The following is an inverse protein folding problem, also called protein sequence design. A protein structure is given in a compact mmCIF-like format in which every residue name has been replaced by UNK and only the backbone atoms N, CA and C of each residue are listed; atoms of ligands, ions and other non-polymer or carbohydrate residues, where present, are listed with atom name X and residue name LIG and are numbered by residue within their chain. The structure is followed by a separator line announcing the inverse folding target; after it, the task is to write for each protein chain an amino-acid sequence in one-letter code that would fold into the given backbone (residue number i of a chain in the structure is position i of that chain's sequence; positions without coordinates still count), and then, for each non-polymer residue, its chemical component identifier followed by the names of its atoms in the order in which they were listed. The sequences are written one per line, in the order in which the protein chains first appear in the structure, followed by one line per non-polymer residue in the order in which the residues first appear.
data_IF_472365639281
#
_entry.id   IF_472365639281
#
_cell.length_a   1.000
_cell.length_b   1.000
_cell.length_c   1.000
_cell.angle_alpha   90.00
_cell.angle_beta   90.00
_cell.angle_gamma   90.00
#
_symmetry.space_group_name_H-M   'P 1'
#
loop_
_entity.id
_entity.type
_entity.pdbx_description
1 polymer ?
#
# COMPACT_ATOMS: atom_id res chain seq x y z
N UNK A 1 -0.82 -23.68 -5.38
CA UNK A 1 -0.99 -24.47 -4.66
C UNK A 1 -2.32 -24.16 -3.86
N UNK A 2 -3.56 -24.65 -3.43
CA UNK A 2 -4.92 -24.74 -3.58
C UNK A 2 -4.95 -25.18 -2.07
N UNK A 3 -6.09 -24.15 -1.66
CA UNK A 3 -6.17 -24.29 0.10
C UNK A 3 -7.26 -24.21 0.29
N UNK A 4 -8.06 -23.92 1.05
CA UNK A 4 -9.53 -24.35 1.90
C UNK A 4 -10.31 -23.17 1.89
N UNK A 5 -11.49 -22.52 2.25
CA UNK A 5 -11.74 -21.12 2.26
C UNK A 5 -11.37 -21.01 3.55
N UNK A 6 -12.23 -22.12 4.82
CA UNK A 6 -11.94 -21.61 5.90
C UNK A 6 -10.32 -21.73 5.99
N UNK A 7 -9.10 -22.39 5.96
CA UNK A 7 -8.11 -21.82 6.02
C UNK A 7 -7.50 -20.46 5.54
N UNK A 8 -7.98 -20.20 4.54
CA UNK A 8 -7.57 -19.03 3.83
C UNK A 8 -8.36 -17.61 4.62
N UNK A 9 -9.69 -17.84 5.00
CA UNK A 9 -9.94 -16.99 6.05
C UNK A 9 -8.95 -16.57 7.74
N UNK A 10 -8.46 -17.97 7.96
CA UNK A 10 -7.67 -18.14 9.09
C UNK A 10 -6.76 -17.21 8.97
N UNK A 11 -5.75 -17.70 7.66
CA UNK A 11 -4.58 -16.83 7.77
C UNK A 11 -4.65 -15.42 6.96
N UNK A 12 -6.04 -15.01 6.51
CA UNK A 12 -6.58 -13.54 5.94
C UNK A 12 -6.65 -12.81 7.33
N UNK A 13 -7.12 -13.52 8.54
CA UNK A 13 -7.10 -12.94 9.82
C UNK A 13 -5.86 -12.84 10.42
N UNK A 14 -5.11 -13.31 10.96
CA UNK A 14 -4.20 -12.96 11.08
C UNK A 14 -2.84 -11.58 10.07
N UNK A 15 -2.90 -12.03 8.93
CA UNK A 15 -2.71 -10.93 7.87
C UNK A 15 -3.23 -9.37 8.82
N UNK A 16 -4.79 -9.22 8.72
CA UNK A 16 -5.57 -8.41 9.47
C UNK A 16 -5.14 -8.00 10.68
N UNK A 17 -4.77 -8.96 11.79
CA UNK A 17 -4.15 -8.73 13.31
C UNK A 17 -3.18 -7.73 12.93
N UNK A 18 -2.05 -8.47 12.27
CA UNK A 18 -0.59 -8.01 12.11
C UNK A 18 -0.77 -6.56 11.58
N UNK A 19 -1.91 -6.14 10.78
CA UNK A 19 -1.64 -5.00 9.42
C UNK A 19 -2.59 -3.74 9.95
N UNK A 20 -4.03 -4.49 11.03
CA UNK A 20 -4.92 -3.07 11.41
C UNK A 20 -3.88 -1.79 12.21
N UNK A 21 -4.64 -1.04 11.79
CA UNK A 21 -3.60 0.37 12.48
C UNK A 21 -2.64 1.06 11.88
N UNK A 22 -2.02 0.31 10.99
CA UNK A 22 -0.96 0.53 9.94
C UNK A 22 -0.93 1.53 8.93
N UNK A 23 0.03 1.56 7.61
CA UNK A 23 -0.55 2.57 6.60
C UNK A 23 0.30 2.35 5.32
N UNK A 24 -0.51 2.50 4.53
CA UNK A 24 0.02 2.56 3.02
C UNK A 24 0.82 3.65 2.77
N UNK A 25 1.78 3.10 2.05
CA UNK A 25 3.23 4.30 1.71
C UNK A 25 2.96 3.82 0.07
N UNK A 26 2.87 5.10 -0.89
CA UNK A 26 3.11 5.04 -2.33
C UNK A 26 4.53 5.36 -2.92
N UNK A 27 4.79 4.85 -3.68
CA UNK A 27 6.20 4.87 -3.73
C UNK A 27 6.32 5.25 -5.50
N UNK A 28 7.72 5.56 -5.70
CA UNK A 28 7.96 5.99 -7.13
C UNK A 28 9.79 5.58 -7.03
N UNK A 29 10.05 4.79 -8.03
CA UNK A 29 11.22 4.01 -8.48
C UNK A 29 10.81 2.63 -8.70
N UNK A 30 12.56 2.29 -8.66
CA UNK A 30 12.14 0.79 -9.35
C UNK A 30 11.66 -0.31 -8.48
N UNK A 31 10.64 -1.21 -8.91
CA UNK A 31 10.07 -2.12 -7.84
C UNK A 31 10.93 -3.00 -7.20
N UNK A 32 11.23 -2.99 -5.70
CA UNK A 32 11.74 -4.02 -5.19
C UNK A 32 11.45 -5.31 -5.16
N UNK A 33 12.22 -6.44 -5.31
CA UNK A 33 12.58 -7.85 -5.42
C UNK A 33 11.37 -8.45 -4.19
N UNK A 34 11.75 -7.68 -2.79
CA UNK A 34 10.68 -8.50 -1.65
C UNK A 34 10.85 -6.92 -0.84
N UNK A 35 9.40 -7.40 0.00
CA UNK A 35 8.62 -6.27 0.73
C UNK A 35 10.02 -5.77 2.01
N UNK A 36 11.00 -7.12 2.49
CA UNK A 36 12.02 -7.19 3.15
C UNK A 36 13.20 -5.81 2.61
N UNK A 37 13.23 -5.89 1.41
CA UNK A 37 13.97 -5.18 0.69
C UNK A 37 14.46 -3.33 1.21
N UNK A 38 15.56 -3.10 1.58
CA UNK A 38 15.71 -1.55 1.90
C UNK A 38 15.33 -0.73 0.60
N UNK A 39 14.84 0.24 0.47
CA UNK A 39 14.47 1.45 -0.78
C UNK A 39 15.64 2.45 -0.18
N UNK A 40 16.55 2.45 -1.71
CA UNK A 40 17.81 3.55 -1.74
C UNK A 40 16.77 4.92 -2.31
N UNK A 41 16.40 5.62 -0.83
CA UNK A 41 15.29 6.99 -0.53
C UNK A 41 16.31 7.66 -1.19
N UNK A 42 17.81 7.83 -1.63
CA UNK A 42 18.89 9.28 -1.50
C UNK A 42 19.07 9.25 -3.49
N UNK A 43 18.60 7.79 -4.16
CA UNK A 43 19.41 7.78 -5.23
C UNK A 43 18.17 7.10 -6.48
N UNK A 44 16.99 6.12 -6.17
CA UNK A 44 16.32 6.03 -6.51
C UNK A 44 14.58 5.79 -6.25
N UNK A 45 14.44 5.93 -4.84
CA UNK A 45 12.87 5.61 -4.21
C UNK A 45 12.91 6.88 -3.81
N UNK A 46 11.21 6.94 -4.05
CA UNK A 46 10.49 8.35 -3.48
C UNK A 46 9.39 8.17 -3.04
N UNK A 47 9.30 8.58 -2.01
CA UNK A 47 7.75 8.32 -1.36
C UNK A 47 6.59 9.66 -1.67
N UNK A 48 5.86 9.17 -2.21
CA UNK A 48 4.85 10.02 -3.33
C UNK A 48 3.28 10.54 -1.95
N UNK A 49 2.69 9.36 -1.03
CA UNK A 49 1.91 9.47 -0.20
C UNK A 49 1.88 8.45 1.07
N UNK A 50 1.54 9.05 1.86
CA UNK A 50 1.38 8.14 3.05
C UNK A 50 -0.54 7.98 3.52
N UNK A 51 -1.12 6.64 3.25
CA UNK A 51 -2.40 7.23 3.41
C UNK A 51 -2.98 6.42 4.69
N UNK A 52 -4.12 7.43 5.28
CA UNK A 52 -4.29 7.33 6.68
C UNK A 52 -5.88 7.31 6.72
N UNK A 53 -6.68 6.99 7.73
CA UNK A 53 -7.85 7.80 8.06
C UNK A 53 -7.06 8.88 8.77
N UNK A 54 -7.98 9.62 8.63
CA UNK A 54 -7.68 10.81 9.64
C UNK A 54 -6.49 11.35 10.41
N UNK A 55 -5.23 10.91 9.64
CA UNK A 55 -3.92 10.71 10.01
C UNK A 55 -3.74 9.56 11.18
N UNK A 56 -5.11 8.53 11.46
CA UNK A 56 -5.04 7.18 12.09
C UNK A 56 -4.35 6.04 11.25
N UNK A 57 -4.52 4.72 11.89
CA UNK A 57 -4.22 3.76 10.98
C UNK A 57 -5.40 3.08 10.18
N UNK A 58 -4.73 2.41 9.15
CA UNK A 58 -5.79 1.71 8.28
C UNK A 58 -6.57 0.58 8.86
N UNK A 59 -7.88 0.30 8.69
CA UNK A 59 -8.15 -1.36 9.10
C UNK A 59 -9.02 -1.77 8.14
N UNK A 60 -8.54 -3.35 8.07
CA UNK A 60 -9.59 -4.47 7.84
C UNK A 60 -10.93 -4.30 8.20
N UNK A 61 -11.68 -4.80 7.04
CA UNK A 61 -12.82 -5.98 7.45
C UNK A 61 -12.68 -7.10 8.12
N UNK A 62 -13.75 -7.63 8.16
CA UNK A 62 -13.19 -9.49 8.75
C UNK A 62 -13.11 -9.93 7.32
N UNK A 63 -12.67 -11.06 7.30
CA UNK A 63 -12.09 -11.88 6.02
C UNK A 63 -13.38 -12.36 5.13
N UNK A 64 -13.97 -12.07 3.84
CA UNK A 64 -15.03 -13.07 3.34
C UNK A 64 -14.35 -13.78 2.22
N UNK A 65 -14.38 -15.06 2.57
CA UNK A 65 -13.99 -16.02 1.28
C UNK A 65 -12.34 -16.16 1.31
N UNK A 66 -11.76 -15.85 0.10
CA UNK A 66 -10.29 -15.67 0.15
C UNK A 66 -10.18 -13.87 0.08
N UNK A 67 -11.00 -12.83 0.53
CA UNK A 67 -10.38 -12.10 0.34
C UNK A 67 -10.73 -11.20 1.54
N UNK A 68 -9.61 -10.67 1.93
CA UNK A 68 -9.13 -9.37 3.26
C UNK A 68 -9.77 -8.15 2.46
N UNK A 69 -10.65 -7.62 2.81
CA UNK A 69 -11.44 -6.14 2.20
C UNK A 69 -10.89 -4.91 3.11
N UNK A 70 -10.67 -3.43 2.84
CA UNK A 70 -10.29 -2.81 3.31
C UNK A 70 -11.38 -2.53 4.54
N UNK A 71 -11.61 -1.70 4.92
CA UNK A 71 -12.73 -1.60 6.04
C UNK A 71 -13.70 -0.23 4.99
N UNK A 72 -15.13 -0.81 4.53
CA UNK A 72 -15.54 0.36 4.11
C UNK A 72 -16.31 1.66 4.52
N UNK A 73 -16.51 1.74 6.26
CA UNK A 73 -16.39 3.23 6.40
C UNK A 73 -15.29 4.15 6.63
N UNK A 74 -14.23 3.72 6.44
CA UNK A 74 -12.93 4.71 6.43
C UNK A 74 -13.17 5.03 4.80
N UNK A 75 -12.29 6.07 4.90
CA UNK A 75 -11.60 7.03 3.64
C UNK A 75 -9.92 6.76 3.94
N UNK A 76 -9.70 5.97 2.75
CA UNK A 76 -8.32 6.15 2.78
C UNK A 76 -7.56 6.75 2.16
N UNK A 77 -6.77 7.73 2.65
CA UNK A 77 -6.31 9.16 1.67
C UNK A 77 -4.94 9.69 2.45
N UNK A 78 -4.30 10.28 1.65
CA UNK A 78 -3.24 11.12 1.85
C UNK A 78 -2.85 11.77 1.03
N UNK A 79 -1.94 13.50 1.62
CA UNK A 79 -1.09 14.06 1.30
C UNK A 79 -0.50 13.76 0.28
N UNK A 80 -0.60 14.62 -1.11
CA UNK A 80 0.77 14.25 -1.51
C UNK A 80 2.06 15.11 -1.47
N UNK A 81 3.22 14.69 -1.00
CA UNK A 81 4.28 15.24 -0.58
C UNK A 81 5.13 14.22 -1.01
N UNK A 82 6.40 14.99 -1.50
CA UNK A 82 7.37 14.07 -2.47
C UNK A 82 8.58 13.70 -1.31
N UNK A 83 9.26 12.96 -0.98
CA UNK A 83 10.10 12.57 -0.11
C UNK A 83 11.23 12.06 -0.64
N UNK A 84 12.57 11.89 -0.80
CA UNK A 84 13.56 10.97 -1.11
C UNK A 84 14.08 11.88 -2.34
N UNK A 85 14.71 10.76 -3.45
CA UNK A 85 15.64 10.98 -4.39
C UNK A 85 14.73 12.34 -5.40
N UNK A 86 13.73 12.17 -5.51
CA UNK A 86 12.64 13.10 -6.32
C UNK A 86 12.16 14.26 -5.49
N UNK A 87 12.39 14.14 -4.32
CA UNK A 87 11.47 15.61 -3.53
C UNK A 87 11.15 16.53 -4.07
N UNK A 88 11.81 17.03 -4.98
CA UNK A 88 12.24 18.68 -5.71
C UNK A 88 11.30 18.71 -6.99
N UNK A 89 10.36 17.37 -7.35
CA UNK A 89 9.83 17.03 -8.25
C UNK A 89 8.89 17.97 -8.16
N UNK A 90 7.96 17.87 -9.12
CA UNK A 90 6.21 18.80 -9.00
C UNK A 90 5.05 17.65 -9.31
N UNK A 91 5.95 16.56 -10.00
CA UNK A 91 4.57 15.19 -10.42
C UNK A 91 5.81 13.73 -10.39
N UNK A 92 4.92 13.02 -10.55
CA UNK A 92 5.90 11.67 -10.61
C UNK A 92 4.71 10.59 -10.35
N UNK A 93 4.98 9.33 -11.42
CA UNK A 93 4.14 8.28 -11.43
C UNK A 93 4.38 6.99 -10.47
N UNK A 94 3.06 7.02 -9.64
CA UNK A 94 3.63 5.80 -8.60
C UNK A 94 3.88 4.58 -9.31
N UNK A 95 4.71 3.75 -8.74
CA UNK A 95 5.42 2.55 -9.01
C UNK A 95 5.17 1.30 -8.26
N UNK A 96 4.78 1.28 -7.55
CA UNK A 96 4.58 0.16 -6.16
C UNK A 96 3.56 0.75 -4.91
N UNK A 97 3.54 0.43 -3.94
CA UNK A 97 3.02 0.22 -2.69
C UNK A 97 3.52 -0.60 -1.32
N UNK A 98 3.92 0.07 -0.05
CA UNK A 98 3.90 -0.74 0.92
C UNK A 98 2.92 -0.35 1.94
N UNK A 99 2.11 -1.62 1.94
CA UNK A 99 1.47 -1.51 3.59
C UNK A 99 2.06 -1.87 4.43
N UNK A 100 2.13 -1.42 5.83
CA UNK A 100 3.25 -1.18 6.89
C UNK A 100 2.53 -1.70 7.84
N UNK A 101 2.61 -1.96 9.19
CA UNK A 101 2.53 -2.04 10.61
C UNK A 101 3.10 -0.69 11.27
N UNK A 102 2.17 -0.23 12.05
CA UNK A 102 2.20 1.24 12.75
C UNK A 102 3.63 2.03 12.65
N UNK A 103 4.08 0.94 13.24
CA UNK A 103 5.55 1.29 13.75
C UNK A 103 7.02 1.33 12.29
N UNK A 104 6.26 0.83 11.40
CA UNK A 104 6.97 0.62 10.38
C UNK A 104 6.88 1.45 8.74
N UNK A 105 7.99 1.93 8.68
CA UNK A 105 7.71 3.38 7.51
C UNK A 105 7.94 2.58 6.13
N UNK A 106 7.92 1.49 6.30
CA UNK A 106 8.32 0.58 4.78
C UNK A 106 9.66 1.43 3.90
N UNK A 107 10.95 1.66 4.61
CA UNK A 107 12.20 2.03 4.17
C UNK A 107 13.06 1.03 4.53
N UNK A 108 13.61 0.84 5.86
CA UNK A 108 14.00 0.08 6.04
C UNK A 108 14.58 -1.28 5.89
N UNK A 109 15.29 -2.18 5.70
CA UNK A 109 15.45 -3.91 5.47
C UNK A 109 14.88 -4.40 7.02
N UNK A 110 13.84 -4.07 7.52
CA UNK A 110 13.51 -4.20 8.82
C UNK A 110 12.45 -5.64 8.23
N UNK A 111 12.46 -6.76 9.05
CA UNK A 111 11.62 -7.69 9.21
C UNK A 111 9.96 -7.20 9.38
N UNK A 112 9.95 -6.07 9.63
CA UNK A 112 8.73 -5.45 9.54
C UNK A 112 7.44 -6.16 8.85
N UNK A 113 6.27 -6.18 9.42
CA UNK A 113 5.62 -6.75 8.75
C UNK A 113 4.78 -6.19 7.32
N UNK A 114 4.51 -6.84 6.41
CA UNK A 114 4.92 -5.88 5.58
C UNK A 114 3.66 -6.59 4.22
N UNK A 115 2.81 -5.67 3.56
CA UNK A 115 2.31 -6.39 1.75
C UNK A 115 2.83 -5.12 1.06
N UNK A 116 3.23 -5.61 -0.14
CA UNK A 116 4.05 -5.08 -1.32
C UNK A 116 3.03 -5.40 -2.05
N UNK A 117 3.01 -4.39 -3.25
CA UNK A 117 2.22 -5.04 -4.66
C UNK A 117 2.89 -3.29 -5.57
N UNK A 118 2.59 -3.70 -7.07
CA UNK A 118 2.62 -2.32 -7.88
C UNK A 118 1.41 -1.70 -7.91
N UNK A 119 1.48 -0.23 -8.35
CA UNK A 119 0.56 0.80 -8.16
C UNK A 119 0.99 1.51 -9.29
N UNK A 120 -0.10 1.92 -9.87
CA UNK A 120 -0.16 2.94 -10.98
C UNK A 120 -1.41 3.72 -11.06
N UNK A 121 -1.63 3.85 -12.82
CA UNK A 121 -2.94 5.15 -12.51
C UNK A 121 -4.45 3.71 -13.47
N UNK A 122 -4.80 4.74 -14.05
CA UNK A 122 -6.48 3.85 -13.83
C UNK A 122 -6.15 3.37 -14.90
N UNK A 123 -5.15 3.11 -15.55
CA UNK A 123 -5.46 2.37 -17.06
C UNK A 123 -4.14 1.35 -17.38
N UNK A 124 -3.39 1.14 -15.68
CA UNK A 124 -2.42 0.35 -15.40
C UNK A 124 -3.13 -1.50 -15.06
N UNK A 125 -2.05 -2.21 -15.07
CA UNK A 125 -2.59 -3.38 -14.37
C UNK A 125 -1.78 -3.72 -13.09
N UNK A 126 -1.79 -2.56 -12.47
CA UNK A 126 -1.28 -2.62 -11.08
C UNK A 126 -2.24 -3.07 -10.05
N UNK A 127 -1.39 -3.51 -9.18
CA UNK A 127 -2.49 -4.38 -7.60
C UNK A 127 -3.12 -3.41 -7.12
N UNK A 128 -2.78 -1.68 -7.24
CA UNK A 128 -3.39 -0.63 -6.93
C UNK A 128 -3.35 0.77 -7.46
N UNK A 129 -4.75 0.83 -8.16
CA UNK A 129 -5.23 1.91 -9.14
C UNK A 129 -5.37 3.05 -8.13
N UNK A 130 -4.87 4.17 -8.55
CA UNK A 130 -5.39 5.48 -8.34
C UNK A 130 -6.03 6.08 -9.78
N UNK A 131 -6.60 7.25 -9.26
CA UNK A 131 -7.58 8.30 -10.52
C UNK A 131 -6.67 9.06 -11.34
N UNK A 132 -5.22 8.50 -11.18
CA UNK A 132 -4.18 9.27 -12.11
C UNK A 132 -3.13 8.72 -12.34
N UNK A 133 -2.35 8.73 -13.39
CA UNK A 133 -1.21 8.18 -13.74
C UNK A 133 0.12 8.77 -12.98
N UNK A 134 -0.18 9.75 -12.34
CA UNK A 134 0.49 11.23 -12.18
C UNK A 134 0.34 11.66 -10.88
N UNK A 135 1.03 11.83 -9.43
CA UNK A 135 0.38 12.43 -8.57
C UNK A 135 1.46 13.59 -9.06
N UNK A 136 0.98 14.97 -8.22
CA UNK A 136 1.47 15.82 -8.22
C UNK A 136 1.37 16.85 -6.99
N UNK A 137 2.44 17.19 -6.59
CA UNK A 137 3.27 17.46 -5.37
C UNK A 137 2.68 18.91 -4.97
N UNK A 138 1.45 19.29 -4.28
CA UNK A 138 1.44 21.10 -4.07
C UNK A 138 1.56 21.35 -2.61
N UNK A 139 1.70 20.64 -1.42
CA UNK A 139 0.83 20.28 -0.18
C UNK A 139 -0.17 21.15 -0.01
N UNK A 140 -1.53 20.53 -1.06
CA UNK A 140 -2.67 20.23 -0.67
C UNK A 140 -3.47 19.14 -1.47
N UNK A 141 -3.08 18.53 -2.34
CA UNK A 141 -3.71 17.56 -2.91
C UNK A 141 -3.38 16.40 -2.33
N UNK A 142 -4.86 15.99 -1.87
CA UNK A 142 -4.84 14.08 -1.75
C UNK A 142 -4.79 12.91 -2.82
N UNK A 143 -4.50 12.06 -2.18
CA UNK A 143 -4.46 11.06 -3.12
C UNK A 143 -5.18 9.93 -2.36
N UNK A 144 -6.16 8.69 -2.65
CA UNK A 144 -7.17 7.51 -1.93
C UNK A 144 -6.94 6.76 -2.70
N UNK A 145 -7.51 5.63 -1.76
CA UNK A 145 -7.97 4.39 -2.59
C UNK A 145 -9.36 3.70 -2.51
N UNK A 146 -10.07 4.02 -3.10
CA UNK A 146 -11.42 3.47 -2.98
C UNK A 146 -11.59 2.15 -2.61
N UNK A 147 -11.18 1.31 -3.06
CA UNK A 147 -11.44 -0.21 -2.90
C UNK A 147 -9.43 -1.09 -2.93
N UNK A 148 -9.41 -1.70 -1.72
CA UNK A 148 -8.39 -2.32 -1.54
C UNK A 148 -8.66 -3.69 -1.08
N UNK A 149 -8.13 -4.42 -2.09
CA UNK A 149 -8.55 -6.35 -1.14
C UNK A 149 -7.18 -7.05 -1.51
N UNK A 150 -6.71 -7.69 -0.02
CA UNK A 150 -5.72 -8.99 -0.43
C UNK A 150 -6.42 -10.19 -0.31
N UNK A 151 -6.21 -10.98 -1.46
CA UNK A 151 -6.44 -12.02 -1.77
C UNK A 151 -5.51 -13.23 -1.78
N UNK A 152 -5.90 -14.40 -1.06
CA UNK A 152 -5.25 -15.30 -1.08
C UNK A 152 -5.19 -16.34 -1.83
N UNK A 153 -4.74 -17.02 -2.75
CA UNK A 153 -5.02 -18.11 -3.64
C UNK A 153 -5.54 -19.14 -3.21
N UNK A 154 -6.48 -19.83 -3.82
CA UNK A 154 -7.36 -20.84 -3.62
C UNK A 154 -8.10 -21.64 -5.12
N UNK A 155 -8.33 -23.48 -4.96
CA UNK A 155 -9.22 -23.76 -5.49
C UNK A 155 -10.66 -23.65 -5.35
N UNK A 156 -10.61 -22.70 -7.12
CA UNK A 156 -12.35 -22.17 -7.60
C UNK A 156 -13.23 -22.83 -7.14
#
# INVERSE_FOLDING_TARGET
MMISIPLAQALLGQVKNALDGGFLYVFAGPVPASADDALDMVGSHTQLAKLSVSGGGLTFSAPVGNVLPKAPSEEWEGLIQFEGANASATSLSPSFYRFCAAADDGRGSTTGVRLQGTAGGPASNAAVLFSSDVMTANGSNSTGVSIFNVVADQAS
#
